data_IF_358959083382
#
_entry.id   IF_358959083382
#
_cell.length_a   1.000
_cell.length_b   1.000
_cell.length_c   1.000
_cell.angle_alpha   90.00
_cell.angle_beta   90.00
_cell.angle_gamma   90.00
#
_symmetry.space_group_name_H-M   'P 1'
#
loop_
_entity.id
_entity.type
_entity.pdbx_description
1 polymer ?
#
# COMPACT_ATOMS: atom_id res chain seq x y z
N UNK A 1 3.83 -18.38 -18.97
CA UNK A 1 3.65 -19.20 -17.90
C UNK A 1 5.23 -19.19 -17.53
N UNK A 2 5.66 -18.26 -17.12
CA UNK A 2 6.93 -17.54 -16.36
C UNK A 2 6.60 -16.77 -15.38
N UNK A 3 5.74 -16.13 -14.87
CA UNK A 3 5.77 -14.74 -13.97
C UNK A 3 5.12 -15.19 -12.72
N UNK A 4 5.43 -16.10 -12.16
CA UNK A 4 4.41 -17.20 -11.26
C UNK A 4 5.66 -17.25 -10.41
N UNK A 5 6.97 -17.44 -10.70
CA UNK A 5 7.82 -17.92 -10.04
C UNK A 5 8.98 -17.22 -9.43
N UNK A 6 8.76 -15.97 -9.70
CA UNK A 6 9.77 -14.79 -8.85
C UNK A 6 8.72 -13.90 -8.23
N UNK A 7 9.53 -14.23 -6.70
CA UNK A 7 8.97 -13.47 -5.72
C UNK A 7 9.19 -12.14 -4.96
N UNK A 8 8.88 -11.01 -5.14
CA UNK A 8 10.08 -10.03 -4.66
C UNK A 8 9.42 -9.53 -2.77
N UNK A 9 10.26 -9.44 -1.97
CA UNK A 9 10.48 -9.66 -0.85
C UNK A 9 11.58 -8.41 -0.31
N UNK A 10 11.61 -8.13 1.22
CA UNK A 10 12.16 -7.12 1.35
C UNK A 10 13.31 -7.97 2.42
N UNK A 11 14.37 -7.41 2.83
CA UNK A 11 15.50 -8.33 3.51
C UNK A 11 15.10 -7.35 5.13
N UNK A 12 16.16 -7.33 6.56
CA UNK A 12 16.03 -6.99 7.62
C UNK A 12 16.22 -5.86 7.48
N UNK A 13 16.80 -5.04 6.50
CA UNK A 13 17.32 -4.16 6.15
C UNK A 13 16.91 -2.76 5.16
N UNK A 14 15.50 -3.08 4.73
CA UNK A 14 14.75 -2.99 4.16
C UNK A 14 15.02 -2.85 2.68
N UNK A 15 15.85 -3.83 1.70
CA UNK A 15 16.13 -3.85 0.33
C UNK A 15 15.58 -4.72 -0.21
N UNK A 16 15.46 -4.20 -1.63
CA UNK A 16 14.13 -5.04 -2.31
C UNK A 16 15.15 -6.15 -2.52
N UNK A 17 14.69 -7.37 -3.20
CA UNK A 17 15.44 -9.08 -3.56
C UNK A 17 14.30 -9.53 -4.39
N UNK A 18 14.83 -10.15 -5.27
CA UNK A 18 13.93 -11.14 -5.78
C UNK A 18 14.32 -12.83 -5.95
N UNK A 19 13.25 -13.20 -5.29
CA UNK A 19 13.22 -14.82 -5.06
C UNK A 19 13.20 -15.48 -6.53
N UNK A 20 14.26 -16.60 -6.62
CA UNK A 20 13.04 -17.39 -7.72
C UNK A 20 12.30 -18.79 -6.81
N UNK A 21 11.55 -19.26 -7.01
CA UNK A 21 11.19 -20.10 -5.84
C UNK A 21 11.02 -21.23 -6.57
N UNK A 22 11.61 -21.59 -8.51
CA UNK A 22 11.90 -22.90 -9.00
C UNK A 22 13.42 -22.99 -8.23
N UNK A 23 14.48 -21.96 -8.44
CA UNK A 23 15.58 -22.95 -8.49
C UNK A 23 16.07 -22.29 -7.09
N UNK A 24 15.41 -21.68 -5.83
CA UNK A 24 15.71 -21.30 -4.93
C UNK A 24 16.65 -20.47 -4.73
N UNK A 25 16.94 -19.38 -5.66
CA UNK A 25 17.83 -18.91 -5.78
C UNK A 25 17.72 -17.44 -5.79
N UNK A 26 18.14 -16.54 -5.26
CA UNK A 26 17.72 -14.83 -4.89
C UNK A 26 18.79 -14.01 -5.50
N UNK A 27 18.06 -12.80 -6.26
CA UNK A 27 18.74 -11.57 -6.80
C UNK A 27 18.75 -10.75 -6.01
N UNK A 28 19.68 -9.68 -6.17
CA UNK A 28 19.42 -8.07 -6.21
C UNK A 28 18.63 -6.83 -7.07
N UNK A 29 19.37 -7.59 -8.22
CA UNK A 29 19.10 -7.14 -9.59
C UNK A 29 17.69 -7.67 -10.08
N UNK A 30 16.99 -6.52 -10.45
CA UNK A 30 15.58 -7.13 -11.42
C UNK A 30 15.88 -8.01 -12.84
N UNK A 31 14.99 -9.14 -12.61
CA UNK A 31 14.87 -10.13 -13.97
C UNK A 31 14.61 -9.21 -14.55
N UNK A 32 15.14 -9.07 -16.17
CA UNK A 32 14.99 -8.73 -17.32
C UNK A 32 13.43 -9.86 -17.45
N UNK A 33 13.22 -10.59 -17.28
CA UNK A 33 11.52 -11.10 -17.45
C UNK A 33 10.58 -10.30 -17.03
N UNK A 34 10.96 -9.85 -15.80
CA UNK A 34 10.27 -8.84 -14.81
C UNK A 34 10.11 -7.50 -15.21
N UNK A 35 10.98 -6.86 -16.50
CA UNK A 35 10.80 -5.27 -16.73
C UNK A 35 9.77 -4.64 -16.49
N UNK A 36 8.58 -4.93 -17.26
CA UNK A 36 7.25 -4.49 -17.14
C UNK A 36 6.13 -5.24 -15.96
N UNK A 37 6.81 -6.08 -15.33
CA UNK A 37 5.98 -6.58 -14.24
C UNK A 37 6.16 -6.64 -12.80
N UNK A 38 5.86 -6.08 -11.90
CA UNK A 38 5.67 -6.36 -10.14
C UNK A 38 5.77 -7.66 -10.01
N UNK A 39 6.88 -8.72 -9.57
CA UNK A 39 6.52 -9.66 -9.11
C UNK A 39 5.67 -9.81 -7.91
N UNK A 40 4.98 -10.84 -7.36
CA UNK A 40 3.93 -11.47 -6.38
C UNK A 40 4.90 -10.54 -5.14
N UNK A 41 4.24 -10.18 -3.68
CA UNK A 41 5.51 -10.62 -2.67
C UNK A 41 4.65 -11.87 -2.18
N UNK A 42 5.36 -12.49 -1.09
CA UNK A 42 4.89 -13.68 -1.05
C UNK A 42 3.31 -13.40 0.10
N UNK A 43 3.47 -12.48 0.66
CA UNK A 43 2.06 -12.40 0.95
C UNK A 43 0.50 -12.54 0.46
N UNK A 44 1.10 -11.35 -0.95
CA UNK A 44 -0.21 -11.63 -1.70
C UNK A 44 -0.48 -12.71 -2.66
N UNK A 45 1.15 -13.75 -2.70
CA UNK A 45 1.15 -14.90 -3.29
C UNK A 45 0.13 -15.91 -2.18
N UNK A 46 0.70 -16.15 -0.90
CA UNK A 46 -0.34 -16.98 0.30
C UNK A 46 -1.68 -16.20 -0.14
N UNK A 47 -1.95 -14.88 -0.05
CA UNK A 47 -3.39 -14.26 -0.09
C UNK A 47 -4.63 -14.88 -1.29
N UNK A 48 -3.58 -14.99 -2.21
CA UNK A 48 -4.29 -15.16 -3.76
C UNK A 48 -4.66 -16.31 -4.08
N UNK A 49 -3.34 -17.70 -2.99
CA UNK A 49 -3.40 -19.26 -2.86
C UNK A 49 -4.67 -19.21 -2.00
N UNK A 50 -5.21 -18.63 -0.72
CA UNK A 50 -6.33 -18.69 -0.35
C UNK A 50 -7.66 -18.64 -1.19
N UNK A 51 -7.45 -17.74 -1.27
CA UNK A 51 -8.54 -16.90 -2.48
C UNK A 51 -9.08 -18.06 -3.51
N UNK A 52 -8.15 -18.59 -3.91
CA UNK A 52 -8.21 -19.36 -4.71
C UNK A 52 -8.65 -21.14 -4.36
N UNK A 53 -8.50 -21.42 -2.92
CA UNK A 53 -9.04 -22.16 -2.10
C UNK A 53 -10.57 -22.37 -2.34
N UNK A 54 -11.15 -20.94 -1.42
CA UNK A 54 -11.95 -20.57 -1.21
C UNK A 54 -13.21 -20.68 -2.43
N UNK A 55 -12.69 -20.17 -3.81
CA UNK A 55 -12.94 -20.24 -4.78
C UNK A 55 -13.16 -21.96 -5.21
N UNK A 56 -12.58 -22.89 -5.04
CA UNK A 56 -12.69 -23.92 -5.60
C UNK A 56 -13.54 -25.04 -4.55
N UNK A 57 -13.59 -24.37 -3.41
CA UNK A 57 -14.48 -24.63 -2.45
C UNK A 57 -15.97 -24.39 -2.19
N UNK A 58 -16.10 -23.34 -3.26
CA UNK A 58 -17.86 -22.96 -3.60
C UNK A 58 -17.92 -22.20 -1.92
N UNK A 59 -17.19 -21.57 -1.45
CA UNK A 59 -17.16 -20.62 -0.38
C UNK A 59 -17.35 -18.97 -1.01
N UNK A 60 -17.36 -18.89 -2.13
CA UNK A 60 -17.01 -17.78 -2.38
C UNK A 60 -19.03 -17.21 -2.75
N UNK A 61 -19.61 -16.28 -1.65
CA UNK A 61 -20.66 -15.78 -1.80
C UNK A 61 -20.69 -14.84 -3.15
N UNK A 62 -21.79 -15.11 -4.35
CA UNK A 62 -21.99 -14.08 -5.15
C UNK A 62 -23.10 -13.42 -4.65
N UNK A 63 -23.42 -12.01 -5.39
CA UNK A 63 -24.08 -11.04 -5.12
C UNK A 63 -25.77 -11.31 -5.52
N UNK A 64 -26.23 -12.75 -6.14
CA UNK A 64 -27.15 -13.96 -6.08
C UNK A 64 -27.46 -14.79 -4.83
N UNK A 65 -26.64 -14.84 -3.90
CA UNK A 65 -26.17 -15.94 -3.31
C UNK A 65 -26.74 -14.92 -1.77
N UNK A 66 -26.49 -13.83 -1.96
CA UNK A 66 -26.57 -13.31 -0.93
C UNK A 66 -27.66 -12.47 0.12
N UNK A 67 -28.08 -12.82 1.54
CA UNK A 67 -29.35 -12.65 1.73
C UNK A 67 -29.11 -10.72 1.76
N UNK A 68 -30.43 -10.22 1.96
CA UNK A 68 -30.59 -8.96 1.82
C UNK A 68 -29.53 -8.03 2.92
N UNK A 69 -30.10 -8.48 4.34
CA UNK A 69 -29.05 -8.32 5.41
C UNK A 69 -27.64 -8.40 5.68
N UNK A 70 -26.92 -9.43 4.70
CA UNK A 70 -25.45 -9.98 4.76
C UNK A 70 -24.65 -8.76 3.91
N UNK A 71 -25.62 -8.37 2.57
CA UNK A 71 -25.46 -7.53 1.32
C UNK A 71 -25.03 -6.38 1.95
N UNK A 72 -25.86 -5.74 3.13
CA UNK A 72 -26.46 -4.77 3.90
C UNK A 72 -25.49 -4.19 4.68
N UNK A 73 -24.92 -5.42 5.37
CA UNK A 73 -23.71 -5.45 6.51
C UNK A 73 -22.48 -5.63 5.60
N UNK A 74 -22.44 -6.01 4.64
CA UNK A 74 -20.76 -5.78 3.66
C UNK A 74 -20.69 -4.35 3.16
N UNK A 75 -21.48 -3.74 2.46
CA UNK A 75 -21.76 -2.24 2.33
C UNK A 75 -21.45 -1.29 3.72
N UNK A 76 -22.41 -1.55 4.76
CA UNK A 76 -21.93 -0.95 5.72
C UNK A 76 -20.61 -0.75 6.18
N UNK A 77 -20.18 -2.18 6.66
CA UNK A 77 -19.09 -2.53 7.21
C UNK A 77 -17.29 -1.60 6.25
N UNK A 78 -17.61 -2.07 4.54
CA UNK A 78 -17.19 -0.82 3.36
C UNK A 78 -17.15 0.79 3.83
N UNK A 79 -18.13 1.31 3.64
CA UNK A 79 -18.49 2.49 4.06
C UNK A 79 -18.07 3.03 5.56
N UNK A 80 -17.84 2.31 6.96
CA UNK A 80 -17.48 2.31 7.86
C UNK A 80 -15.88 2.79 7.79
N UNK A 81 -15.31 1.82 7.11
CA UNK A 81 -13.90 1.61 6.86
C UNK A 81 -13.46 2.67 6.00
N UNK A 82 -13.63 2.91 5.07
CA UNK A 82 -13.73 4.02 4.71
C UNK A 82 -13.58 5.55 4.91
N UNK A 83 -14.86 5.42 5.74
CA UNK A 83 -14.90 6.85 6.56
C UNK A 83 -14.05 7.18 7.97
N UNK A 84 -13.70 5.70 8.52
CA UNK A 84 -12.42 5.80 9.06
C UNK A 84 -10.72 6.15 8.95
N UNK A 85 -10.71 5.66 7.60
CA UNK A 85 -9.34 6.19 6.93
C UNK A 85 -9.59 7.66 6.55
N UNK A 86 -11.18 8.57 6.10
CA UNK A 86 -11.20 9.73 5.92
C UNK A 86 -10.46 10.51 7.09
N UNK A 87 -11.31 9.80 8.19
CA UNK A 87 -11.39 10.66 9.47
C UNK A 87 -9.66 10.55 9.84
N UNK A 88 -8.88 9.51 9.54
CA UNK A 88 -7.49 9.16 10.04
C UNK A 88 -6.69 10.74 9.30
N UNK A 89 -7.02 10.63 7.98
CA UNK A 89 -6.18 11.59 7.22
C UNK A 89 -6.70 12.96 7.40
N UNK A 90 -7.61 13.41 7.57
CA UNK A 90 -8.39 14.70 8.19
C UNK A 90 -7.66 15.14 9.28
N UNK A 91 -7.17 14.07 10.37
CA UNK A 91 -6.32 14.68 11.33
C UNK A 91 -4.61 14.22 10.76
N UNK A 92 -4.34 13.47 10.16
CA UNK A 92 -2.89 13.52 9.69
C UNK A 92 -2.94 14.53 8.91
N UNK A 93 -3.30 14.91 7.94
CA UNK A 93 -2.81 16.54 7.27
C UNK A 93 -2.71 17.53 8.02
N UNK A 94 -2.90 17.55 9.47
CA UNK A 94 -3.27 18.31 9.95
C UNK A 94 -1.34 18.74 10.94
N UNK A 95 -1.35 17.45 10.65
CA UNK A 95 0.43 17.01 11.35
C UNK A 95 1.38 16.97 10.77
N UNK A 96 1.05 17.10 9.01
CA UNK A 96 1.77 16.59 8.33
C UNK A 96 2.36 17.87 7.35
N UNK A 97 3.13 18.99 7.61
CA UNK A 97 3.17 19.36 6.52
C UNK A 97 4.26 19.03 4.75
N UNK A 98 4.03 20.01 4.00
CA UNK A 98 5.11 19.57 2.73
C UNK A 98 6.19 20.76 3.00
N UNK A 99 7.31 20.67 2.12
CA UNK A 99 8.41 21.73 2.33
C UNK A 99 9.30 21.24 1.09
N UNK A 100 9.89 21.70 0.69
CA UNK A 100 11.17 21.91 0.00
C UNK A 100 12.63 21.73 -0.07
N UNK A 101 13.60 21.77 -0.37
CA UNK A 101 14.87 21.36 0.25
C UNK A 101 15.37 22.54 -0.59
N UNK A 102 16.82 23.08 -0.60
CA UNK A 102 17.35 24.09 -1.54
C UNK A 102 17.42 23.50 -2.72
N UNK A 103 17.31 22.35 -3.30
CA UNK A 103 17.82 22.04 -4.94
C UNK A 103 16.00 21.93 -5.58
N UNK A 104 15.13 22.10 -4.58
CA UNK A 104 13.58 22.24 -4.82
C UNK A 104 13.03 20.49 -4.88
N UNK A 105 13.30 20.02 -3.96
CA UNK A 105 12.94 18.41 -3.74
C UNK A 105 12.00 18.66 -2.75
N UNK A 106 11.01 17.88 -2.99
CA UNK A 106 9.78 17.72 -2.28
C UNK A 106 9.77 16.69 -1.07
N UNK A 107 9.66 16.68 0.31
CA UNK A 107 9.65 16.30 1.64
C UNK A 107 8.56 16.44 2.63
N UNK A 108 8.30 15.63 3.17
CA UNK A 108 7.13 15.93 4.60
C UNK A 108 8.07 16.00 5.62
N UNK A 109 7.47 17.13 6.76
CA UNK A 109 7.66 16.64 7.92
C UNK A 109 6.30 16.69 8.94
N UNK A 110 6.75 16.01 10.21
CA UNK A 110 5.70 16.07 10.83
C UNK A 110 6.03 16.96 11.99
N UNK A 111 4.49 17.83 12.16
CA UNK A 111 4.83 19.00 12.81
C UNK A 111 5.01 18.95 14.23
N UNK A 112 4.65 17.83 14.74
CA UNK A 112 4.65 17.47 16.53
C UNK A 112 6.18 16.79 16.62
N UNK A 113 6.36 16.02 16.13
CA UNK A 113 8.19 15.39 16.56
C UNK A 113 9.10 16.45 15.48
N UNK A 114 9.00 17.34 14.64
CA UNK A 114 9.88 18.18 13.59
C UNK A 114 10.74 17.00 12.96
N UNK A 115 10.46 15.88 12.79
CA UNK A 115 10.96 14.41 11.88
C UNK A 115 10.92 14.85 10.35
N UNK A 116 11.99 15.17 9.81
CA UNK A 116 11.77 15.20 7.99
C UNK A 116 11.51 13.66 7.58
N UNK A 117 10.67 13.12 6.45
CA UNK A 117 10.98 12.41 5.79
C UNK A 117 10.53 12.41 4.53
N UNK A 118 11.36 12.04 3.25
CA UNK A 118 11.34 12.01 1.67
C UNK A 118 10.33 11.18 1.21
N UNK A 119 9.63 10.18 2.28
CA UNK A 119 9.00 9.41 1.74
C UNK A 119 7.66 9.94 2.15
N UNK A 120 6.51 10.40 0.72
CA UNK A 120 4.78 10.23 2.45
C UNK A 120 4.32 9.17 2.68
N UNK A 121 3.95 9.96 3.91
CA UNK A 121 3.23 9.10 4.87
C UNK A 121 1.96 8.16 3.98
N UNK A 122 2.04 6.63 4.47
CA UNK A 122 1.92 5.91 3.58
C UNK A 122 -0.08 6.00 3.62
N UNK A 123 -0.71 6.23 4.39
CA UNK A 123 -1.92 7.05 4.30
C UNK A 123 -2.35 7.98 3.66
N UNK A 124 -1.07 9.04 3.23
CA UNK A 124 -1.61 10.19 2.66
C UNK A 124 -1.34 9.47 1.23
N UNK A 125 -0.44 8.73 0.99
CA UNK A 125 0.33 8.29 -0.26
C UNK A 125 -1.03 8.47 -1.64
N UNK A 126 -2.29 8.36 -1.64
CA UNK A 126 -3.02 8.53 -2.78
C UNK A 126 -3.47 9.76 -2.76
N UNK A 127 -3.45 10.93 -1.55
CA UNK A 127 -3.56 12.22 -1.93
C UNK A 127 -2.48 12.89 -2.42
N UNK A 128 -3.44 14.29 -3.04
CA UNK A 128 -2.35 15.09 -4.00
C UNK A 128 -1.95 15.70 -2.70
N UNK A 129 -0.96 16.64 -3.29
CA UNK A 129 0.22 17.23 -2.41
C UNK A 129 -0.13 18.47 -2.04
N UNK A 130 -1.31 18.99 -2.80
CA UNK A 130 -1.96 20.61 -2.48
C UNK A 130 -3.28 20.25 -1.30
N UNK A 131 -3.03 19.35 -1.01
CA UNK A 131 -4.33 19.12 -0.24
C UNK A 131 -3.33 19.35 1.55
N UNK A 132 -2.07 19.11 1.69
CA UNK A 132 -0.72 19.35 2.66
C UNK A 132 -0.50 21.30 2.42
N UNK A 133 -0.55 21.67 3.95
CA UNK A 133 -0.17 22.76 4.16
C UNK A 133 1.21 22.64 4.11
N UNK A 134 1.89 23.95 3.40
CA UNK A 134 3.45 24.20 3.30
C UNK A 134 3.78 24.88 4.29
N UNK A 135 4.99 23.83 4.61
CA UNK A 135 5.47 23.97 5.90
C UNK A 135 5.85 25.46 6.65
N UNK A 136 6.07 26.73 5.41
CA UNK A 136 6.38 27.83 5.16
C UNK A 136 4.98 28.67 5.61
N UNK A 137 4.02 28.08 5.36
CA UNK A 137 2.72 28.49 5.96
C UNK A 137 2.56 28.69 7.26
N UNK A 138 3.19 27.78 7.98
CA UNK A 138 2.89 27.39 9.16
C UNK A 138 3.59 28.02 10.31
N UNK A 139 4.83 29.12 9.72
CA UNK A 139 5.78 29.54 10.80
C UNK A 139 5.08 31.15 11.32
N UNK A 140 5.00 31.44 12.22
CA UNK A 140 4.44 32.90 12.44
C UNK A 140 5.71 34.07 12.72
#
# INVERSE_FOLDING_TARGET
>A
MLLLVIEKAIDGDGNEYYFNTLTNTSSWTKPSVLANVNPMTPRRRKQRALAQKRRDAGLYKSASMLAPAEAATMIQSWYRGRRAISRLREVLTGYIAKAHDAEGNLYYINLDTNEATWEKPTLLRDMSDSKLASFKDNMW
#
